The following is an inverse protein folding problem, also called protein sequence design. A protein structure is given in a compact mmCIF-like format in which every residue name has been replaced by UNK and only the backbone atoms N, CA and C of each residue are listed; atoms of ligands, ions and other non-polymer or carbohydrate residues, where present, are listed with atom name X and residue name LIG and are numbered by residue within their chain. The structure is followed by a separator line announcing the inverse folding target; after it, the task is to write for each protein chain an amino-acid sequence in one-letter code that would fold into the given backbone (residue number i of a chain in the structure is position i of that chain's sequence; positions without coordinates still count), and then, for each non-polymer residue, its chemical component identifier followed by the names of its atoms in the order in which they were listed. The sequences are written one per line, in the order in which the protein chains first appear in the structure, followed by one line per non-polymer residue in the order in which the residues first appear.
data_IF_949091550648
#
_entry.id   IF_949091550648
#
_cell.length_a   1.000
_cell.length_b   1.000
_cell.length_c   1.000
_cell.angle_alpha   90.00
_cell.angle_beta   90.00
_cell.angle_gamma   90.00
#
_symmetry.space_group_name_H-M   'P 1'
#
loop_
_entity.id
_entity.type
_entity.pdbx_description
1 polymer ?
#
# COMPACT_ATOMS: atom_id res chain seq x y z
N UNK A 1 -3.07 15.15 -48.56
CA UNK A 1 -4.26 14.76 -49.90
C UNK A 1 -5.21 14.17 -48.48
N UNK A 2 -6.52 14.47 -48.10
CA UNK A 2 -6.99 13.12 -47.16
C UNK A 2 -7.37 12.04 -48.50
N UNK A 3 -7.34 11.06 -47.86
CA UNK A 3 -7.18 9.30 -48.71
C UNK A 3 -8.83 8.96 -48.64
N UNK A 4 -9.72 9.42 -49.74
CA UNK A 4 -10.95 9.01 -49.43
C UNK A 4 -11.47 7.78 -48.62
N UNK A 5 -12.21 7.62 -47.82
CA UNK A 5 -12.80 7.10 -46.71
C UNK A 5 -13.32 5.82 -47.79
N UNK A 6 -12.67 4.45 -48.21
CA UNK A 6 -13.05 3.48 -48.70
C UNK A 6 -14.13 3.06 -47.40
N UNK A 7 -15.38 2.58 -48.49
CA UNK A 7 -16.87 2.29 -47.33
C UNK A 7 -16.63 0.68 -48.40
N UNK A 8 -16.61 -0.13 -47.24
CA UNK A 8 -16.86 -1.23 -47.15
C UNK A 8 -17.87 -2.04 -48.14
N UNK A 9 -17.52 -2.68 -49.10
CA UNK A 9 -18.69 -3.60 -49.83
C UNK A 9 -20.03 -4.18 -48.96
N UNK A 10 -20.95 -4.98 -49.80
CA UNK A 10 -22.22 -5.62 -48.88
C UNK A 10 -21.12 -7.17 -48.54
N UNK A 11 -20.59 -7.46 -49.09
CA UNK A 11 -19.74 -8.07 -48.19
C UNK A 11 -18.90 -8.27 -46.90
N UNK A 12 -18.14 -7.26 -47.37
CA UNK A 12 -17.19 -6.41 -45.95
C UNK A 12 -18.34 -6.15 -44.98
N UNK A 13 -19.17 -5.36 -44.95
CA UNK A 13 -20.26 -4.72 -44.40
C UNK A 13 -20.57 -5.89 -43.45
N UNK A 14 -20.82 -7.51 -44.20
CA UNK A 14 -21.43 -8.31 -43.54
C UNK A 14 -20.78 -8.86 -42.24
N UNK A 15 -18.92 -9.16 -43.05
CA UNK A 15 -17.90 -9.84 -42.29
C UNK A 15 -18.25 -8.93 -40.63
N UNK A 16 -18.09 -7.10 -41.00
CA UNK A 16 -18.23 -6.30 -39.74
C UNK A 16 -19.33 -6.87 -39.06
N UNK A 17 -20.46 -6.99 -39.39
CA UNK A 17 -21.28 -7.23 -38.51
C UNK A 17 -21.52 -8.81 -37.71
N UNK A 18 -20.87 -9.68 -38.21
CA UNK A 18 -20.81 -11.24 -37.75
C UNK A 18 -19.66 -11.05 -37.12
N UNK A 19 -18.52 -10.45 -36.87
CA UNK A 19 -17.29 -10.67 -36.62
C UNK A 19 -17.33 -10.44 -34.91
N UNK A 20 -16.70 -11.54 -34.12
CA UNK A 20 -17.22 -11.60 -32.90
C UNK A 20 -15.76 -11.63 -32.24
N UNK A 21 -15.47 -11.30 -30.84
CA UNK A 21 -14.33 -11.32 -30.27
C UNK A 21 -14.21 -12.12 -28.71
N UNK A 22 -13.27 -13.07 -28.49
CA UNK A 22 -13.33 -13.85 -27.48
C UNK A 22 -11.85 -13.83 -26.65
N UNK A 23 -12.11 -13.89 -25.17
CA UNK A 23 -10.54 -14.47 -24.54
C UNK A 23 -9.79 -15.65 -24.92
N UNK A 24 -8.73 -15.57 -25.17
CA UNK A 24 -7.90 -16.82 -25.69
C UNK A 24 -7.81 -17.55 -24.47
N UNK A 25 -8.16 -19.04 -24.97
CA UNK A 25 -7.42 -20.01 -24.19
C UNK A 25 -5.86 -20.19 -23.93
N UNK A 26 -5.52 -20.57 -22.93
CA UNK A 26 -4.15 -20.81 -22.96
C UNK A 26 -3.76 -21.19 -23.73
N UNK A 27 -4.07 -22.78 -24.72
CA UNK A 27 -3.99 -23.21 -25.68
C UNK A 27 -3.65 -22.58 -27.02
N UNK A 28 -4.97 -21.70 -26.99
CA UNK A 28 -4.37 -20.67 -27.77
C UNK A 28 -3.16 -19.56 -28.22
N UNK A 29 -2.79 -19.86 -27.19
CA UNK A 29 -1.39 -18.48 -26.77
C UNK A 29 -0.42 -18.98 -27.92
N UNK A 30 -0.15 -20.05 -28.25
CA UNK A 30 1.42 -20.33 -28.84
C UNK A 30 0.93 -20.13 -30.26
N UNK A 31 -0.69 -20.10 -30.88
CA UNK A 31 -0.75 -19.45 -32.06
C UNK A 31 -0.50 -18.01 -32.19
N UNK A 32 -1.07 -17.26 -31.42
CA UNK A 32 -1.40 -15.97 -31.42
C UNK A 32 0.58 -15.28 -31.70
N UNK A 33 1.23 -15.97 -30.81
CA UNK A 33 2.35 -15.36 -30.80
C UNK A 33 3.39 -15.73 -32.12
N UNK A 34 2.95 -17.07 -32.38
CA UNK A 34 3.15 -17.47 -34.05
C UNK A 34 2.60 -15.99 -35.06
N UNK A 35 1.73 -15.99 -34.79
CA UNK A 35 1.12 -14.88 -36.01
C UNK A 35 1.64 -13.54 -35.66
N UNK A 36 1.61 -13.26 -34.61
CA UNK A 36 2.44 -11.66 -33.70
C UNK A 36 3.77 -11.66 -34.55
N UNK A 37 4.82 -13.01 -34.36
CA UNK A 37 6.05 -12.93 -34.70
C UNK A 37 6.15 -12.90 -36.67
N UNK A 38 5.30 -13.67 -37.06
CA UNK A 38 4.74 -13.45 -38.25
C UNK A 38 4.85 -12.14 -39.33
N UNK A 39 3.56 -11.33 -38.84
CA UNK A 39 2.99 -10.63 -39.83
C UNK A 39 3.07 -9.32 -38.74
N UNK A 40 3.08 -8.64 -37.12
CA UNK A 40 3.31 -7.62 -36.46
C UNK A 40 4.81 -7.15 -36.44
N UNK A 41 4.89 -6.08 -37.00
CA UNK A 41 6.40 -5.42 -36.54
C UNK A 41 6.96 -5.49 -35.19
N UNK A 42 6.64 -5.39 -34.16
CA UNK A 42 7.28 -6.24 -32.68
C UNK A 42 7.44 -7.41 -32.54
N UNK A 43 6.94 -8.28 -33.32
CA UNK A 43 6.89 -9.79 -32.56
C UNK A 43 6.11 -9.64 -31.92
N UNK A 44 5.90 -11.12 -31.24
CA UNK A 44 5.53 -11.51 -30.26
C UNK A 44 5.78 -11.12 -29.10
N UNK A 45 5.30 -10.98 -27.57
CA UNK A 45 6.20 -10.26 -26.28
C UNK A 45 5.65 -11.41 -24.92
N UNK A 46 6.56 -11.02 -24.41
CA UNK A 46 6.50 -11.62 -22.86
C UNK A 46 5.96 -10.94 -22.06
N UNK A 47 4.47 -10.69 -21.87
CA UNK A 47 3.99 -9.62 -21.09
C UNK A 47 4.50 -9.73 -19.81
N UNK A 48 4.48 -8.63 -18.90
CA UNK A 48 4.85 -9.07 -17.49
C UNK A 48 3.05 -8.63 -16.33
N UNK A 49 3.37 -9.52 -15.49
CA UNK A 49 2.01 -9.26 -14.63
C UNK A 49 0.69 -9.67 -15.39
N UNK A 50 -0.45 -9.07 -15.16
CA UNK A 50 -1.89 -9.50 -15.64
C UNK A 50 -2.02 -9.14 -16.84
N UNK A 51 -2.46 -9.81 -18.02
CA UNK A 51 -2.47 -9.89 -19.22
C UNK A 51 -3.56 -10.58 -19.97
N UNK A 52 -4.23 -9.99 -20.78
CA UNK A 52 -5.40 -10.55 -21.79
C UNK A 52 -4.67 -10.70 -23.15
N UNK A 53 -5.49 -12.11 -23.91
CA UNK A 53 -5.29 -12.34 -25.41
C UNK A 53 -6.77 -12.37 -25.85
N UNK A 54 -7.08 -11.49 -26.80
CA UNK A 54 -8.29 -11.57 -27.67
C UNK A 54 -8.13 -12.47 -28.75
N UNK A 55 -8.81 -12.95 -29.46
CA UNK A 55 -9.13 -13.57 -30.61
C UNK A 55 -10.52 -12.98 -31.46
N UNK A 56 -10.83 -12.00 -32.66
CA UNK A 56 -11.84 -12.04 -33.41
C UNK A 56 -11.67 -13.37 -34.19
N UNK A 57 -13.04 -13.24 -34.62
CA UNK A 57 -13.75 -14.26 -35.33
C UNK A 57 -14.49 -14.01 -36.38
N UNK A 58 -14.62 -14.45 -37.30
CA UNK A 58 -15.78 -13.73 -38.71
C UNK A 58 -16.59 -15.58 -38.16
N UNK A 59 -17.68 -15.63 -39.22
CA UNK A 59 -18.61 -16.53 -39.46
C UNK A 59 -18.58 -17.56 -39.59
N UNK A 60 -17.19 -18.26 -40.51
CA UNK A 60 -16.91 -19.29 -40.45
C UNK A 60 -16.17 -19.79 -39.83
N UNK A 61 -15.54 -19.10 -38.67
CA UNK A 61 -14.64 -19.53 -37.30
C UNK A 61 -13.25 -19.48 -37.24
N UNK A 62 -13.17 -18.69 -38.68
CA UNK A 62 -11.27 -18.16 -39.10
C UNK A 62 -10.84 -16.94 -38.18
N UNK A 63 -9.36 -17.17 -37.49
CA UNK A 63 -9.16 -16.16 -37.29
C UNK A 63 -9.07 -14.51 -37.75
N UNK A 64 -9.80 -13.42 -37.74
CA UNK A 64 -9.26 -12.43 -38.42
C UNK A 64 -8.34 -10.83 -37.90
N UNK A 65 -8.55 -11.39 -36.58
CA UNK A 65 -7.83 -10.38 -35.57
C UNK A 65 -6.67 -10.96 -34.22
N UNK A 66 -5.86 -10.43 -34.06
CA UNK A 66 -5.71 -10.76 -32.67
C UNK A 66 -4.78 -9.53 -31.85
N UNK A 67 -5.39 -9.77 -30.41
CA UNK A 67 -4.94 -8.52 -29.59
C UNK A 67 -4.31 -8.89 -28.30
N UNK A 68 -3.52 -8.01 -27.79
CA UNK A 68 -2.93 -8.83 -26.67
C UNK A 68 -2.98 -7.06 -25.54
N UNK A 69 -3.29 -7.26 -24.21
CA UNK A 69 -3.34 -6.44 -23.50
C UNK A 69 -2.74 -6.92 -21.83
N UNK A 70 -1.95 -6.15 -21.70
CA UNK A 70 -1.06 -6.23 -20.24
C UNK A 70 -0.77 -5.18 -19.33
N UNK A 71 0.24 -5.61 -18.49
CA UNK A 71 0.00 -4.48 -17.42
C UNK A 71 0.73 -2.73 -18.28
N UNK A 72 0.33 -1.63 -17.55
CA UNK A 72 1.10 -0.06 -18.29
C UNK A 72 1.91 0.07 -17.56
N UNK A 73 2.62 1.32 -18.34
CA UNK A 73 4.13 1.45 -18.21
C UNK A 73 3.75 2.00 -17.08
N UNK A 74 5.13 1.85 -15.80
CA UNK A 74 4.69 2.41 -14.71
C UNK A 74 4.92 4.15 -14.45
N UNK A 75 5.15 4.54 -15.43
CA UNK A 75 5.78 6.27 -15.75
C UNK A 75 5.34 6.76 -16.38
N UNK A 76 4.45 7.38 -17.11
CA UNK A 76 4.25 8.22 -18.19
C UNK A 76 3.62 9.21 -17.63
N UNK A 77 4.45 10.20 -17.76
CA UNK A 77 4.29 11.92 -17.52
C UNK A 77 2.67 12.68 -18.41
N UNK A 78 2.63 12.19 -19.47
CA UNK A 78 1.00 12.43 -20.44
C UNK A 78 0.09 11.98 -19.52
N UNK A 79 -0.12 10.96 -19.46
CA UNK A 79 -1.01 9.76 -18.86
C UNK A 79 -0.92 10.25 -17.43
N UNK A 80 -0.57 10.39 -16.54
CA UNK A 80 -0.25 10.60 -15.36
C UNK A 80 -1.19 11.97 -14.86
N UNK A 81 -0.91 12.76 -15.66
CA UNK A 81 -0.95 14.26 -15.68
C UNK A 81 -2.87 14.29 -16.29
N UNK A 82 -3.01 13.84 -17.63
CA UNK A 82 -4.09 13.55 -18.04
C UNK A 82 -5.43 12.70 -17.05
N UNK A 83 -4.38 11.60 -16.28
CA UNK A 83 -5.54 11.13 -14.69
C UNK A 83 -5.69 12.20 -13.94
N UNK A 84 -4.59 12.61 -13.72
CA UNK A 84 -4.70 13.94 -12.29
C UNK A 84 -4.18 13.40 -11.35
N UNK A 85 -3.98 12.06 -10.85
CA UNK A 85 -3.51 11.59 -9.92
C UNK A 85 -2.52 11.79 -8.93
N UNK A 86 -2.43 11.47 -7.98
CA UNK A 86 -0.87 11.86 -7.57
C UNK A 86 -0.03 10.66 -7.70
N UNK A 87 1.23 10.99 -7.36
CA UNK A 87 2.50 9.79 -7.06
C UNK A 87 2.10 8.34 -6.46
N UNK A 88 1.27 8.85 -4.94
CA UNK A 88 0.69 7.57 -4.26
C UNK A 88 0.04 6.88 -5.19
N UNK A 89 -1.53 7.65 -5.89
CA UNK A 89 -2.55 7.15 -6.11
C UNK A 89 -2.03 6.45 -7.43
N UNK A 90 -1.45 6.87 -8.61
CA UNK A 90 -1.02 5.78 -9.20
C UNK A 90 0.23 4.62 -9.60
N UNK A 91 0.90 4.84 -7.89
CA UNK A 91 1.33 3.66 -7.67
C UNK A 91 0.36 2.29 -6.79
N UNK A 92 -0.61 2.71 -6.32
CA UNK A 92 -1.40 1.97 -5.37
C UNK A 92 -2.85 1.24 -6.67
N UNK A 93 -3.41 2.47 -7.66
CA UNK A 93 -4.01 2.44 -8.28
C UNK A 93 -3.65 1.17 -9.74
N UNK A 94 -2.49 1.60 -10.22
CA UNK A 94 -1.96 1.64 -11.79
C UNK A 94 -2.44 -0.03 -12.52
N UNK A 95 -2.72 -1.14 -11.60
CA UNK A 95 -3.67 -2.16 -12.31
C UNK A 95 -4.58 -1.95 -12.33
N UNK A 96 -5.93 -0.69 -11.87
CA UNK A 96 -6.76 -0.05 -13.09
C UNK A 96 -6.37 0.44 -14.40
N UNK A 97 -5.04 0.31 -14.88
CA UNK A 97 -4.77 0.62 -16.25
C UNK A 97 -4.08 -0.66 -17.10
N UNK A 98 -4.96 -0.38 -18.12
CA UNK A 98 -4.00 -1.66 -19.15
C UNK A 98 -3.34 -1.05 -20.51
N UNK A 99 -2.52 -1.88 -20.98
CA UNK A 99 -2.14 -1.38 -22.28
C UNK A 99 -2.28 -2.40 -23.50
N UNK A 100 -2.51 -1.47 -24.34
CA UNK A 100 -2.94 -2.54 -25.93
C UNK A 100 -1.46 -2.77 -26.46
N UNK A 101 -0.96 -3.87 -26.23
CA UNK A 101 0.69 -3.87 -26.50
C UNK A 101 0.75 -4.40 -27.40
N UNK A 102 -0.51 -4.87 -28.03
CA UNK A 102 -0.08 -5.38 -29.62
C UNK A 102 -1.61 -5.82 -30.28
N UNK A 103 -1.50 -5.22 -31.46
CA UNK A 103 -2.76 -5.17 -32.07
C UNK A 103 -2.32 -5.86 -33.78
N UNK A 104 -3.25 -6.86 -34.13
CA UNK A 104 -3.17 -7.62 -35.13
C UNK A 104 -4.23 -7.63 -35.89
N UNK A 105 -4.81 -6.83 -37.24
CA UNK A 105 -5.49 -7.85 -38.23
C UNK A 105 -4.50 -8.65 -38.95
N UNK A 106 -5.33 -9.83 -39.59
CA UNK A 106 -4.49 -10.40 -40.51
C UNK A 106 -4.06 -10.22 -41.76
N UNK A 107 -3.35 -10.34 -42.53
CA UNK A 107 -3.51 -9.60 -43.76
C UNK A 107 -4.18 -10.30 -44.71
N UNK A 108 -4.74 -11.31 -44.94
CA UNK A 108 -6.19 -12.03 -45.37
C UNK A 108 -7.29 -11.44 -45.41
N UNK A 109 -7.48 -10.51 -44.81
CA UNK A 109 -8.73 -9.26 -44.24
C UNK A 109 -8.15 -8.23 -44.28
N UNK A 110 -8.31 -7.65 -45.28
CA UNK A 110 -7.74 -6.49 -45.49
C UNK A 110 -8.98 -5.54 -45.65
N UNK A 111 -10.03 -5.70 -44.80
CA UNK A 111 -11.55 -5.01 -44.81
C UNK A 111 -11.18 -3.71 -44.21
N UNK A 112 -11.93 -2.59 -44.63
CA UNK A 112 -12.04 -1.21 -44.22
C UNK A 112 -12.55 -0.82 -42.75
N UNK A 113 -12.50 -0.48 -41.88
CA UNK A 113 -12.64 -0.20 -40.43
C UNK A 113 -13.00 -1.75 -39.54
N UNK A 114 -12.61 -2.80 -40.04
CA UNK A 114 -12.47 -4.38 -39.61
C UNK A 114 -11.53 -3.69 -38.05
N UNK A 115 -10.35 -3.29 -38.38
CA UNK A 115 -9.32 -3.06 -37.00
C UNK A 115 -10.34 -2.19 -36.00
N UNK A 116 -11.10 -1.32 -36.10
CA UNK A 116 -11.42 -0.07 -35.60
C UNK A 116 -13.43 -1.39 -34.98
N UNK A 117 -13.95 -1.90 -35.54
CA UNK A 117 -14.99 -2.99 -35.38
C UNK A 117 -14.29 -3.72 -34.08
N UNK A 118 -13.70 -4.86 -34.73
CA UNK A 118 -12.79 -5.25 -33.44
C UNK A 118 -12.18 -4.78 -32.16
N UNK A 119 -11.55 -3.67 -32.35
CA UNK A 119 -11.23 -3.35 -31.25
C UNK A 119 -12.49 -2.42 -30.03
N UNK A 120 -13.30 -2.20 -31.01
CA UNK A 120 -14.57 -1.42 -30.28
C UNK A 120 -15.50 -2.92 -29.25
N UNK A 121 -14.97 -3.98 -29.87
CA UNK A 121 -15.83 -5.21 -29.25
C UNK A 121 -15.06 -5.66 -28.11
N UNK A 122 -13.54 -5.33 -28.23
CA UNK A 122 -12.91 -5.67 -27.47
C UNK A 122 -13.10 -5.08 -26.12
N UNK A 123 -12.92 -3.50 -26.60
CA UNK A 123 -13.32 -2.43 -25.06
C UNK A 123 -14.73 -2.70 -24.83
N UNK A 124 -15.94 -3.20 -25.39
CA UNK A 124 -17.09 -2.99 -24.49
C UNK A 124 -16.96 -4.41 -23.91
N UNK A 125 -16.36 -5.47 -23.51
CA UNK A 125 -16.11 -6.40 -22.88
C UNK A 125 -14.57 -6.29 -22.52
N UNK A 126 -13.57 -5.57 -22.43
CA UNK A 126 -12.47 -5.55 -21.51
C UNK A 126 -12.33 -5.57 -20.16
N UNK A 127 -13.09 -4.64 -19.13
CA UNK A 127 -13.09 -4.37 -17.85
C UNK A 127 -13.90 -5.48 -17.31
N UNK A 128 -15.27 -6.39 -17.52
CA UNK A 128 -15.47 -7.37 -17.22
C UNK A 128 -15.17 -8.85 -17.54
N UNK A 129 -13.77 -8.91 -18.37
CA UNK A 129 -12.69 -9.96 -18.10
C UNK A 129 -11.79 -9.59 -17.84
N UNK A 130 -11.53 -8.38 -17.58
CA UNK A 130 -10.31 -8.29 -16.33
C UNK A 130 -10.89 -8.77 -14.86
N UNK A 131 -12.11 -8.31 -14.83
CA UNK A 131 -12.72 -8.22 -13.48
C UNK A 131 -12.57 -10.34 -13.41
N UNK A 132 -13.29 -10.91 -14.04
CA UNK A 132 -13.49 -12.33 -14.51
C UNK A 132 -12.30 -13.07 -14.08
N UNK A 133 -10.71 -12.23 -14.60
CA UNK A 133 -9.75 -13.21 -14.76
C UNK A 133 -8.97 -12.79 -13.32
N UNK A 134 -9.15 -11.63 -13.01
CA UNK A 134 -7.86 -11.12 -12.03
C UNK A 134 -8.88 -10.41 -10.75
N UNK A 135 -9.95 -10.45 -10.53
CA UNK A 135 -10.87 -10.17 -9.59
C UNK A 135 -11.00 -8.33 -9.08
N UNK A 136 -10.95 -8.04 -10.30
CA UNK A 136 -10.56 -6.37 -10.21
C UNK A 136 -11.05 -6.04 -11.83
N UNK A 137 -11.69 -4.62 -11.96
CA UNK A 137 -11.77 -4.07 -13.32
C UNK A 137 -10.45 -3.67 -13.84
N UNK A 138 -10.60 -2.94 -15.32
CA UNK A 138 -9.69 -1.57 -15.34
C UNK A 138 -10.49 -0.78 -15.82
N UNK A 139 -10.09 0.84 -15.60
CA UNK A 139 -10.76 1.76 -15.89
C UNK A 139 -10.11 2.44 -17.14
N UNK A 140 -8.60 2.76 -17.02
CA UNK A 140 -8.20 3.08 -18.30
C UNK A 140 -7.57 2.36 -19.34
N UNK A 141 -7.78 2.45 -20.73
CA UNK A 141 -6.75 1.89 -21.62
C UNK A 141 -5.70 3.00 -22.27
N UNK A 142 -4.37 2.17 -22.40
CA UNK A 142 -3.32 3.04 -22.73
C UNK A 142 -2.51 1.73 -24.37
N UNK A 143 -2.26 3.09 -25.14
CA UNK A 143 -1.27 2.28 -26.56
C UNK A 143 0.06 3.19 -26.50
N UNK A 144 0.70 2.37 -27.25
CA UNK A 144 1.75 3.40 -27.58
C UNK A 144 1.64 2.80 -29.79
N UNK A 145 1.75 4.51 -30.04
CA UNK A 145 1.90 4.17 -31.46
C UNK A 145 2.92 4.40 -32.29
N UNK A 146 3.57 3.84 -33.29
CA UNK A 146 5.03 4.19 -34.23
C UNK A 146 4.44 5.07 -34.96
N UNK A 147 5.13 6.31 -35.01
CA UNK A 147 4.69 7.45 -36.22
C UNK A 147 5.08 7.29 -37.47
N UNK A 148 6.31 6.78 -37.27
CA UNK A 148 6.73 6.53 -38.81
C UNK A 148 6.17 5.37 -39.39
N UNK A 149 5.21 4.32 -39.12
CA UNK A 149 4.35 3.44 -40.02
C UNK A 149 3.19 3.37 -39.34
N UNK A 150 2.60 3.92 -38.48
CA UNK A 150 0.99 4.34 -38.48
C UNK A 150 0.30 5.76 -37.60
N UNK A 151 -0.92 6.18 -38.46
CA UNK A 151 -1.41 7.17 -37.78
C UNK A 151 -2.01 7.22 -36.71
N UNK A 152 -2.63 5.84 -36.17
CA UNK A 152 -3.62 5.47 -35.02
C UNK A 152 -5.40 5.81 -35.30
N UNK A 153 -5.45 6.04 -36.45
CA UNK A 153 -6.45 6.36 -36.88
C UNK A 153 -7.61 4.91 -36.26
N UNK A 154 -7.19 3.48 -36.06
CA UNK A 154 -7.94 2.56 -35.59
C UNK A 154 -8.38 3.30 -33.88
N UNK A 155 -7.69 4.19 -33.23
CA UNK A 155 -7.72 4.07 -31.84
C UNK A 155 -7.96 5.52 -31.90
N UNK A 156 -8.37 6.53 -33.18
CA UNK A 156 -9.18 7.76 -32.96
C UNK A 156 -10.41 7.28 -33.07
N UNK A 157 -10.47 6.88 -33.94
CA UNK A 157 -11.98 6.17 -34.75
C UNK A 157 -12.71 5.60 -32.91
N UNK A 158 -12.16 5.03 -32.34
CA UNK A 158 -13.12 4.06 -30.97
C UNK A 158 -12.47 5.40 -29.97
N UNK A 159 -12.49 6.55 -30.62
CA UNK A 159 -12.64 7.76 -28.84
C UNK A 159 -11.41 7.89 -28.05
N UNK A 160 -10.19 7.32 -28.68
CA UNK A 160 -9.18 7.58 -27.91
C UNK A 160 -8.30 9.01 -28.39
N UNK A 161 -8.25 9.23 -26.87
CA UNK A 161 -7.56 10.71 -26.99
C UNK A 161 -5.48 10.56 -26.80
N UNK A 162 -4.99 11.06 -28.18
CA UNK A 162 -3.89 11.38 -28.46
C UNK A 162 -3.09 12.19 -27.17
N UNK A 163 -1.97 11.96 -26.53
CA UNK A 163 -1.28 12.50 -25.08
C UNK A 163 0.06 12.89 -25.69
N UNK A 164 0.31 13.38 -26.57
CA UNK A 164 1.51 13.35 -27.05
C UNK A 164 2.64 12.05 -27.91
N UNK A 165 3.86 12.44 -27.78
CA UNK A 165 4.78 11.77 -27.76
C UNK A 165 6.05 11.12 -26.29
N UNK A 166 6.01 9.58 -26.04
CA UNK A 166 7.15 9.44 -25.22
C UNK A 166 8.68 9.96 -25.46
N UNK A 167 9.12 9.69 -24.38
CA UNK A 167 10.33 10.19 -24.25
C UNK A 167 11.84 9.13 -25.08
N UNK A 168 11.42 8.03 -25.94
CA UNK A 168 11.77 7.31 -26.04
C UNK A 168 12.89 6.21 -25.97
N UNK A 169 12.13 6.00 -24.00
CA UNK A 169 13.00 5.02 -23.46
C UNK A 169 12.63 3.86 -23.03
N UNK A 170 13.24 2.85 -23.25
CA UNK A 170 12.92 1.31 -23.12
C UNK A 170 13.24 0.40 -22.06
N UNK A 171 12.43 -0.55 -21.39
CA UNK A 171 12.45 -0.93 -20.54
C UNK A 171 13.37 -2.72 -20.88
N UNK A 172 14.96 -2.58 -20.57
CA UNK A 172 15.55 -3.57 -20.57
C UNK A 172 16.06 -4.79 -19.54
N UNK A 173 15.70 -4.52 -18.31
CA UNK A 173 15.76 -5.45 -17.39
C UNK A 173 14.77 -4.84 -15.99
N UNK A 174 14.81 -5.57 -14.78
CA UNK A 174 13.91 -5.37 -13.67
C UNK A 174 13.56 -3.99 -13.69
N UNK A 175 14.44 -3.10 -13.63
CA UNK A 175 14.36 -1.26 -13.16
C UNK A 175 15.75 -0.79 -14.26
N UNK A 176 16.09 -1.82 -15.09
CA UNK A 176 17.03 -0.42 -16.07
C UNK A 176 16.30 -0.30 -17.27
N UNK A 177 16.27 0.80 -17.58
CA UNK A 177 15.76 1.91 -18.84
C UNK A 177 16.58 2.36 -19.89
N UNK A 178 16.51 1.95 -21.34
CA UNK A 178 17.53 2.61 -22.28
C UNK A 178 16.66 3.64 -22.97
N UNK A 179 17.82 4.61 -23.45
CA UNK A 179 16.73 5.50 -24.44
C UNK A 179 17.11 4.68 -25.72
N UNK A 180 15.96 4.93 -26.67
CA UNK A 180 16.49 4.06 -27.55
C UNK A 180 16.27 5.26 -28.49
N UNK A 181 15.87 6.62 -28.49
CA UNK A 181 15.21 7.61 -29.44
C UNK A 181 14.36 7.35 -30.37
N UNK A 182 13.61 6.71 -30.33
CA UNK A 182 12.23 5.94 -30.97
C UNK A 182 11.07 6.84 -30.28
N UNK A 183 10.59 8.05 -30.29
CA UNK A 183 9.40 8.61 -29.31
C UNK A 183 8.64 7.74 -30.05
N UNK A 184 7.29 7.43 -29.42
CA UNK A 184 5.75 6.90 -30.01
C UNK A 184 4.76 7.56 -29.21
N UNK A 185 3.76 8.05 -30.23
CA UNK A 185 2.73 8.48 -29.76
C UNK A 185 1.35 8.17 -28.41
N UNK A 186 1.33 8.55 -27.71
CA UNK A 186 0.78 7.69 -26.73
C UNK A 186 -0.77 8.31 -26.81
N UNK A 187 -1.68 7.16 -26.93
CA UNK A 187 -3.10 7.10 -26.90
C UNK A 187 -3.82 6.38 -25.54
N UNK A 188 -4.71 7.12 -25.18
CA UNK A 188 -5.21 6.58 -23.65
C UNK A 188 -6.79 6.75 -24.66
N UNK A 189 -7.75 5.78 -23.32
CA UNK A 189 -9.30 5.92 -23.55
C UNK A 189 -9.72 5.84 -22.09
N UNK A 190 -10.58 6.59 -21.39
CA UNK A 190 -11.28 5.90 -20.88
C UNK A 190 -12.43 5.43 -20.74
N UNK A 191 -12.23 3.49 -20.04
CA UNK A 191 -13.49 3.36 -20.10
C UNK A 191 -14.87 3.57 -19.94
N UNK A 192 -15.12 4.06 -18.95
CA UNK A 192 -16.33 4.62 -18.17
C UNK A 192 -16.08 6.42 -18.17
N UNK A 193 -17.28 6.80 -17.84
CA UNK A 193 -17.00 8.57 -18.15
C UNK A 193 -15.66 9.13 -17.32
N UNK A 194 -16.49 8.66 -15.81
CA UNK A 194 -16.13 8.80 -14.76
C UNK A 194 -14.49 8.48 -14.38
N UNK A 195 -13.94 7.05 -14.78
CA UNK A 195 -12.80 6.59 -14.62
C UNK A 195 -12.20 7.69 -14.58
N UNK A 196 -11.34 8.51 -14.68
CA UNK A 196 -9.99 9.66 -14.43
C UNK A 196 -10.82 10.37 -13.00
N UNK A 197 -12.21 10.57 -12.92
CA UNK A 197 -12.90 11.22 -11.40
C UNK A 197 -12.79 10.11 -10.06
N UNK A 198 -12.77 9.06 -10.56
CA UNK A 198 -12.65 7.63 -9.70
C UNK A 198 -11.17 7.34 -8.82
N UNK A 199 -10.26 7.40 -10.32
CA UNK A 199 -8.85 7.21 -9.96
C UNK A 199 -8.04 8.28 -9.40
N UNK A 200 -8.79 9.87 -9.71
CA UNK A 200 -8.02 10.88 -8.37
C UNK A 200 -8.56 10.69 -7.24
N UNK A 201 -9.89 10.48 -7.30
CA UNK A 201 -10.80 10.01 -5.49
C UNK A 201 -10.26 10.15 -4.33
N UNK A 202 -10.16 9.97 -3.37
CA UNK A 202 -9.27 10.08 -1.80
C UNK A 202 -9.51 8.84 -1.82
N UNK A 203 -10.77 8.13 -1.65
CA UNK A 203 -11.38 6.68 -1.73
C UNK A 203 -12.12 5.96 -2.80
N UNK A 204 -10.99 4.67 -3.07
CA UNK A 204 -11.58 4.19 -4.14
C UNK A 204 -13.68 3.41 -4.46
N UNK A 205 -13.64 3.22 -5.11
CA UNK A 205 -15.37 3.03 -4.97
C UNK A 205 -14.85 1.21 -4.33
N UNK A 206 -15.33 0.26 -3.78
CA UNK A 206 -15.50 -1.04 -2.86
C UNK A 206 -14.50 -1.97 -3.79
N UNK A 207 -14.61 -2.13 -5.40
CA UNK A 207 -14.56 -2.79 -6.51
C UNK A 207 -13.48 -2.40 -6.85
N UNK A 208 -13.05 -1.34 -6.76
CA UNK A 208 -12.15 -0.59 -7.30
C UNK A 208 -11.20 -0.92 -6.35
N UNK A 209 -11.38 -0.42 -4.82
CA UNK A 209 -10.70 -0.74 -4.06
C UNK A 209 -9.80 -1.99 -3.66
N UNK A 210 -9.70 -2.97 -4.26
CA UNK A 210 -9.56 -4.31 -3.98
C UNK A 210 -7.78 -4.49 -4.20
N UNK A 211 -7.72 -3.70 -5.51
CA UNK A 211 -6.37 -3.12 -6.21
C UNK A 211 -5.43 -2.28 -5.38
N UNK A 212 -5.90 -1.56 -4.12
CA UNK A 212 -5.03 -1.16 -3.26
C UNK A 212 -4.77 -2.00 -2.17
N UNK A 213 -5.50 -2.74 -1.59
CA UNK A 213 -4.93 -3.86 -0.87
C UNK A 213 -3.70 -4.79 -1.27
N UNK A 214 -3.44 -4.32 -2.81
CA UNK A 214 -3.02 -5.73 -2.79
C UNK A 214 -1.27 -5.13 -3.26
N UNK A 215 -1.31 -3.79 -2.91
CA UNK A 215 -0.51 -3.18 -3.32
C UNK A 215 0.30 -2.72 -1.37
N UNK A 216 1.89 -3.53 -1.52
CA UNK A 216 2.26 -3.76 -0.09
C UNK A 216 2.83 -2.14 0.36
N UNK A 217 2.22 -1.29 1.55
CA UNK A 217 2.31 -0.06 1.76
C UNK A 217 4.08 -0.11 1.59
N UNK A 218 4.13 1.52 1.17
CA UNK A 218 5.58 2.04 0.99
C UNK A 218 6.07 3.17 2.26
N UNK A 219 7.39 2.88 2.49
CA UNK A 219 7.89 4.00 3.09
C UNK A 219 7.85 5.63 2.51
N UNK A 220 7.20 6.01 3.17
CA UNK A 220 6.78 8.00 2.69
C UNK A 220 7.93 8.84 2.97
N UNK A 221 8.61 8.51 3.89
CA UNK A 221 10.11 8.97 4.93
C UNK A 221 10.85 9.34 3.50
N UNK A 222 11.32 10.90 3.83
CA UNK A 222 12.24 10.77 3.18
C UNK A 222 13.66 10.68 3.71
N UNK A 223 14.63 10.30 2.94
CA UNK A 223 15.97 10.09 3.45
C UNK A 223 16.65 10.92 4.86
N UNK A 224 16.13 12.18 4.87
CA UNK A 224 16.50 12.99 6.42
C UNK A 224 15.95 12.42 7.16
N UNK A 225 14.39 12.11 6.98
CA UNK A 225 13.49 11.98 8.53
C UNK A 225 13.70 10.47 8.86
N UNK A 226 14.13 9.45 7.96
CA UNK A 226 14.44 8.20 8.20
C UNK A 226 16.22 8.14 9.26
N UNK A 227 17.11 8.80 8.63
CA UNK A 227 18.25 9.15 9.23
C UNK A 227 18.11 10.01 10.99
N UNK A 228 17.05 11.14 11.16
CA UNK A 228 16.74 11.44 12.54
C UNK A 228 16.34 10.22 13.37
N UNK A 229 15.30 9.46 12.89
CA UNK A 229 15.17 8.20 13.32
C UNK A 229 15.94 7.17 13.77
N UNK A 230 16.76 7.11 12.83
CA UNK A 230 17.94 5.94 12.78
C UNK A 230 18.53 6.56 14.33
N UNK A 231 19.28 7.74 14.50
CA UNK A 231 20.24 8.68 15.28
C UNK A 231 19.68 7.91 16.74
N UNK A 232 18.25 8.44 17.17
CA UNK A 232 17.53 8.24 17.91
C UNK A 232 17.83 6.67 18.69
N UNK A 233 18.13 5.41 17.17
CA UNK A 233 18.01 4.33 17.90
C UNK A 233 19.27 3.67 17.64
N UNK A 234 20.57 4.10 17.08
CA UNK A 234 21.82 4.12 17.55
C UNK A 234 22.31 3.22 18.27
N UNK A 235 22.04 3.72 19.39
CA UNK A 235 21.70 3.91 21.21
C UNK A 235 21.60 2.57 21.45
N UNK A 236 20.45 2.12 20.84
CA UNK A 236 20.65 0.60 21.37
C UNK A 236 21.33 -0.51 21.31
N UNK A 237 21.68 -1.17 22.78
CA UNK A 237 23.02 -2.16 22.44
C UNK A 237 23.05 -3.37 21.75
N UNK A 238 23.75 -4.30 21.17
CA UNK A 238 23.93 -4.78 20.15
C UNK A 238 24.27 -6.25 20.95
N UNK A 239 23.07 -6.97 21.21
CA UNK A 239 23.22 -8.20 21.68
C UNK A 239 23.66 -9.41 21.47
N UNK A 240 23.99 -9.05 19.68
CA UNK A 240 24.37 -10.45 18.83
C UNK A 240 26.04 -10.50 18.77
N UNK A 241 26.29 -11.56 19.07
CA UNK A 241 28.18 -11.43 18.90
C UNK A 241 28.49 -11.12 17.71
N UNK A 242 27.83 -11.37 16.49
CA UNK A 242 28.05 -11.04 14.87
C UNK A 242 27.53 -10.43 14.03
N UNK A 243 27.51 -9.06 13.44
CA UNK A 243 26.32 -8.60 13.14
C UNK A 243 27.12 -8.26 11.65
N UNK A 244 26.15 -8.97 10.92
CA UNK A 244 26.98 -8.93 9.37
C UNK A 244 26.51 -7.70 7.99
N UNK A 245 24.77 -7.89 8.38
CA UNK A 245 24.39 -6.86 6.84
C UNK A 245 23.56 -5.52 7.96
N UNK A 246 22.75 -6.30 9.19
CA UNK A 246 21.64 -5.51 9.82
C UNK A 246 21.84 -5.21 10.71
N UNK A 247 22.43 -4.28 11.18
CA UNK A 247 22.32 -3.09 12.87
C UNK A 247 21.19 -4.11 13.40
N UNK A 248 21.28 -3.60 14.95
CA UNK A 248 20.18 -4.03 15.41
C UNK A 248 19.26 -2.42 15.52
N UNK A 249 20.03 -1.31 15.52
CA UNK A 249 19.04 -0.34 15.45
C UNK A 249 18.34 -0.35 14.01
N UNK A 250 19.00 -0.48 12.66
CA UNK A 250 17.97 -0.53 11.63
C UNK A 250 16.97 -0.87 11.64
N UNK A 251 17.37 -2.83 12.14
CA UNK A 251 15.97 -3.51 12.37
C UNK A 251 14.95 -2.83 12.85
N UNK A 252 15.05 -2.53 14.40
CA UNK A 252 14.05 -1.50 14.86
C UNK A 252 13.47 -0.32 14.12
N UNK A 253 14.48 0.32 13.34
CA UNK A 253 14.33 1.64 12.78
C UNK A 253 13.39 1.35 11.44
N UNK A 254 13.38 0.29 11.07
CA UNK A 254 12.26 -0.51 9.65
C UNK A 254 11.15 -0.96 10.62
N UNK A 255 11.05 -1.37 11.44
CA UNK A 255 10.02 -1.85 12.26
C UNK A 255 8.77 -0.83 12.92
N UNK A 256 9.46 0.34 13.00
CA UNK A 256 8.96 1.51 13.75
C UNK A 256 8.43 2.74 12.59
N UNK A 257 9.63 2.51 10.83
CA UNK A 257 8.90 3.33 10.02
C UNK A 257 7.69 2.21 9.40
N UNK A 258 7.45 1.04 9.63
CA UNK A 258 6.60 0.21 9.34
C UNK A 258 5.03 0.68 9.95
N UNK A 259 5.47 0.63 11.12
CA UNK A 259 4.24 1.03 11.82
C UNK A 259 3.65 2.47 11.90
N UNK A 260 4.82 3.37 11.28
CA UNK A 260 4.02 4.59 11.15
C UNK A 260 3.65 4.66 9.77
N UNK A 261 4.11 3.61 8.55
CA UNK A 261 3.28 3.58 6.98
C UNK A 261 2.01 2.82 7.49
N UNK A 262 1.21 2.39 8.66
CA UNK A 262 0.71 1.48 8.85
C UNK A 262 0.34 -0.02 7.92
N UNK A 263 1.92 -0.17 7.95
CA UNK A 263 2.04 -1.10 6.91
C UNK A 263 2.09 -2.63 7.38
N UNK A 264 2.37 -2.84 8.44
CA UNK A 264 2.37 -4.60 8.72
C UNK A 264 1.10 -4.85 9.76
N UNK A 265 1.03 -6.35 9.45
CA UNK A 265 -0.48 -7.44 9.92
C UNK A 265 0.85 -8.20 10.95
N UNK A 266 1.91 -8.32 10.39
CA UNK A 266 2.97 -9.93 10.72
C UNK A 266 4.35 -9.23 9.94
N UNK A 267 4.88 -10.25 10.28
CA UNK A 267 6.69 -10.82 9.92
C UNK A 267 6.92 -10.43 8.41
N UNK A 268 5.78 -11.16 8.05
CA UNK A 268 6.02 -11.06 6.24
C UNK A 268 5.98 -10.25 5.90
N UNK A 269 4.61 -8.99 5.91
CA UNK A 269 4.83 -7.50 5.74
C UNK A 269 5.91 -6.80 6.10
N UNK A 270 6.51 -6.95 7.10
CA UNK A 270 8.00 -6.63 7.66
C UNK A 270 9.13 -6.51 6.23
N UNK A 271 8.98 -7.90 5.84
CA UNK A 271 10.03 -8.17 4.97
C UNK A 271 9.18 -7.93 3.22
N UNK A 272 8.14 -7.29 3.28
CA UNK A 272 7.65 -6.58 1.83
C UNK A 272 7.80 -5.07 1.88
N UNK A 273 7.45 -4.91 2.98
CA UNK A 273 7.71 -3.15 3.45
C UNK A 273 9.51 -2.66 3.35
N UNK A 274 9.96 -3.97 4.40
CA UNK A 274 11.78 -3.30 3.47
C UNK A 274 12.18 -3.54 2.39
N UNK A 275 11.39 -4.52 1.51
CA UNK A 275 11.83 -4.60 0.01
C UNK A 275 11.32 -3.49 -0.64
N UNK A 276 10.35 -2.79 -0.08
CA UNK A 276 9.84 -1.53 -0.83
C UNK A 276 11.25 -0.07 -0.46
N UNK A 277 11.99 -0.59 0.37
CA UNK A 277 12.88 0.70 0.53
C UNK A 277 13.96 0.53 -0.95
N UNK A 278 14.48 2.06 -1.11
CA UNK A 278 14.97 2.14 -2.25
C UNK A 278 16.92 2.24 -1.63
N UNK A 279 18.17 1.93 -2.75
CA UNK A 279 18.79 1.76 -1.89
C UNK A 279 19.58 2.91 -0.92
N UNK A 280 19.06 4.07 -1.38
CA UNK A 280 19.26 5.14 -0.50
C UNK A 280 18.95 5.32 0.51
N UNK A 281 18.01 4.96 0.75
CA UNK A 281 16.65 4.85 2.00
C UNK A 281 17.37 3.69 2.93
N UNK A 282 17.56 2.77 2.55
CA UNK A 282 18.56 1.26 2.88
C UNK A 282 19.74 1.83 3.51
N UNK A 283 20.30 2.47 2.74
CA UNK A 283 21.69 3.00 2.91
C UNK A 283 21.57 4.12 4.48
N UNK A 284 20.44 4.85 4.40
CA UNK A 284 20.27 5.52 5.25
C UNK A 284 19.97 4.84 7.03
N UNK A 285 18.97 4.06 6.95
CA UNK A 285 19.20 3.14 7.53
C UNK A 285 20.02 2.42 7.89
N UNK A 286 21.08 2.21 7.74
CA UNK A 286 22.56 1.51 8.67
C UNK A 286 22.65 0.43 7.84
N UNK A 287 22.30 0.13 6.78
CA UNK A 287 22.00 -1.64 6.56
C UNK A 287 23.62 -1.26 5.95
N UNK A 288 24.34 -2.77 5.72
CA UNK A 288 25.58 -2.62 4.98
C UNK A 288 25.34 -2.88 3.84
N UNK A 289 26.80 -3.00 2.64
CA UNK A 289 26.43 -3.02 1.37
C UNK A 289 26.97 -4.90 1.63
N UNK A 290 26.64 -5.42 0.61
CA UNK A 290 26.80 -6.89 0.50
C UNK A 290 28.33 -6.90 -0.54
N UNK A 291 28.44 -7.92 -1.17
CA UNK A 291 29.56 -8.06 -1.43
C UNK A 291 29.50 -7.70 -2.98
N UNK A 292 28.27 -7.62 -3.69
CA UNK A 292 28.09 -7.24 -4.94
C UNK A 292 27.34 -5.79 -4.31
N UNK A 293 28.05 -5.01 -3.89
CA UNK A 293 28.06 -3.51 -3.92
C UNK A 293 26.33 -2.82 -3.35
N UNK A 294 25.50 -3.81 -2.69
CA UNK A 294 24.21 -3.19 -3.03
C UNK A 294 23.74 -3.53 -1.70
N UNK A 295 22.55 -2.98 -0.87
CA UNK A 295 22.19 -3.35 0.25
C UNK A 295 20.76 -4.19 0.37
N UNK A 296 21.14 -5.03 0.95
CA UNK A 296 20.28 -5.89 1.01
C UNK A 296 18.94 -5.41 1.70
N UNK A 297 18.06 -6.30 1.73
CA UNK A 297 16.62 -5.95 2.29
C UNK A 297 16.69 -7.56 3.64
N UNK A 298 16.40 -6.89 4.85
CA UNK A 298 15.93 -8.02 5.87
C UNK A 298 14.62 -8.91 5.35
N UNK A 299 15.22 -10.28 5.71
CA UNK A 299 13.93 -11.35 4.98
C UNK A 299 13.58 -11.13 6.62
N UNK A 300 11.94 -12.05 6.73
CA UNK A 300 10.86 -12.47 7.76
C UNK A 300 11.69 -13.09 8.41
N UNK A 301 12.21 -13.85 8.58
CA UNK A 301 13.96 -14.62 9.62
C UNK A 301 14.98 -13.73 10.26
N UNK A 302 15.28 -13.02 9.52
CA UNK A 302 15.54 -12.00 10.25
C UNK A 302 15.13 -11.05 11.62
N UNK A 303 14.02 -10.54 11.24
CA UNK A 303 12.78 -9.62 11.66
C UNK A 303 12.12 -10.74 13.13
N UNK A 304 12.11 -11.70 12.85
CA UNK A 304 11.55 -12.96 13.49
C UNK A 304 12.73 -13.20 15.02
N UNK A 305 14.30 -13.75 14.45
CA UNK A 305 15.09 -13.39 15.39
C UNK A 305 15.71 -11.83 16.31
N UNK A 306 15.41 -10.77 15.67
CA UNK A 306 15.12 -9.74 15.98
C UNK A 306 14.35 -9.59 17.49
N UNK A 307 13.09 -10.19 16.67
CA UNK A 307 11.99 -9.41 17.66
C UNK A 307 12.02 -10.40 19.21
N UNK A 308 12.58 -12.19 18.77
CA UNK A 308 12.86 -12.67 19.84
C UNK A 308 14.39 -12.65 21.00
N UNK A 309 14.86 -11.82 20.50
CA UNK A 309 16.17 -11.43 21.14
C UNK A 309 16.18 -10.27 21.81
N UNK A 310 15.02 -9.03 21.25
CA UNK A 310 15.39 -7.67 21.94
C UNK A 310 15.12 -7.10 23.12
N UNK A 311 15.82 -6.63 24.16
CA UNK A 311 15.43 -5.90 25.51
C UNK A 311 14.16 -4.94 24.94
N UNK A 312 12.71 -5.66 25.21
CA UNK A 312 11.90 -4.54 25.61
C UNK A 312 11.86 -3.44 26.06
N UNK A 313 12.46 -2.95 27.63
CA UNK A 313 12.66 -2.19 27.77
C UNK A 313 13.93 -1.14 27.51
N UNK A 314 14.97 -1.31 26.94
CA UNK A 314 16.14 -0.47 26.08
C UNK A 314 15.38 -0.45 24.72
N UNK A 315 14.30 -0.96 24.35
CA UNK A 315 13.34 -0.92 23.35
C UNK A 315 12.66 0.63 23.42
N UNK A 316 11.84 0.27 24.40
CA UNK A 316 10.95 1.35 24.73
C UNK A 316 11.18 2.66 25.40
N UNK A 317 12.85 2.79 26.15
CA UNK A 317 13.48 4.46 26.21
C UNK A 317 13.53 4.43 24.86
N UNK A 318 14.06 4.20 24.02
CA UNK A 318 14.59 4.48 22.24
C UNK A 318 12.91 4.80 21.49
N UNK A 319 12.10 4.45 22.03
CA UNK A 319 10.93 4.78 21.23
C UNK A 319 10.81 6.40 21.93
N UNK A 320 10.88 6.50 23.06
CA UNK A 320 10.35 7.60 23.60
C UNK A 320 11.29 8.70 23.32
N UNK A 321 12.68 8.59 23.13
CA UNK A 321 13.48 9.44 22.48
C UNK A 321 13.25 9.72 21.15
N UNK A 322 12.70 8.62 20.40
CA UNK A 322 12.17 8.77 19.01
C UNK A 322 10.95 10.21 18.96
N UNK A 323 9.92 9.80 19.97
CA UNK A 323 9.07 10.47 20.05
C UNK A 323 9.67 12.07 20.56
N UNK A 324 9.95 12.56 21.71
CA UNK A 324 10.30 13.09 21.93
C UNK A 324 10.94 14.09 20.59
N UNK A 325 12.26 13.52 20.04
CA UNK A 325 12.59 14.00 19.11
C UNK A 325 11.72 14.61 17.80
N UNK A 326 10.43 14.01 17.08
CA UNK A 326 9.57 14.34 16.27
C UNK A 326 8.34 15.35 16.85
N UNK A 327 8.02 14.73 18.08
CA UNK A 327 6.61 15.57 18.70
C UNK A 327 6.96 16.30 19.62
N UNK A 328 8.41 16.53 19.78
CA UNK A 328 8.60 17.38 21.21
C UNK A 328 8.29 17.05 22.72
N UNK A 329 8.40 17.72 23.61
CA UNK A 329 8.57 17.49 25.26
C UNK A 329 6.94 16.87 25.09
N UNK A 330 6.60 15.99 25.90
CA UNK A 330 5.16 15.04 26.77
C UNK A 330 4.54 16.46 27.45
N UNK A 331 3.42 16.71 26.76
CA UNK A 331 2.47 17.69 27.10
C UNK A 331 2.01 17.64 28.69
N UNK A 332 1.66 18.74 29.54
CA UNK A 332 0.98 18.32 30.59
C UNK A 332 -0.89 18.04 30.89
N UNK A 333 -1.00 16.91 30.42
CA UNK A 333 -2.40 16.26 29.85
C UNK A 333 -2.81 15.08 30.66
N UNK A 334 -3.82 14.72 31.02
CA UNK A 334 -4.25 13.50 31.36
C UNK A 334 -3.55 12.25 30.56
N UNK A 335 -3.09 11.40 32.21
CA UNK A 335 -2.59 9.96 31.74
C UNK A 335 -3.82 9.26 31.43
N UNK A 336 -4.21 7.98 30.79
CA UNK A 336 -4.99 7.11 30.65
C UNK A 336 -4.04 5.68 30.85
N UNK A 337 -4.62 4.97 31.70
CA UNK A 337 -4.20 3.55 31.46
C UNK A 337 -5.15 2.51 31.19
N UNK A 338 -4.49 1.61 29.98
CA UNK A 338 -5.74 0.62 29.76
C UNK A 338 -4.65 -0.63 29.40
N UNK A 339 -5.37 -1.55 29.31
CA UNK A 339 -4.92 -3.11 28.99
C UNK A 339 -5.58 -3.72 27.77
N UNK A 340 -4.36 -4.08 26.95
CA UNK A 340 -5.05 -4.73 25.90
C UNK A 340 -4.72 -6.12 25.59
N UNK A 341 -5.18 -6.76 25.37
CA UNK A 341 -5.41 -8.47 24.92
C UNK A 341 -5.29 -8.66 23.98
N UNK A 342 -3.80 -9.24 23.08
CA UNK A 342 -3.76 -9.45 22.10
C UNK A 342 -5.28 -10.32 21.30
N UNK A 343 -5.71 -9.88 20.33
CA UNK A 343 -6.76 -10.18 19.23
C UNK A 343 -6.63 -11.64 18.97
N UNK A 344 -5.55 -12.49 18.41
CA UNK A 344 -5.09 -13.46 17.71
C UNK A 344 -3.62 -14.15 18.39
N UNK A 345 -4.12 -14.93 19.61
CA UNK A 345 -2.54 -15.51 20.17
C UNK A 345 -2.94 -15.55 21.58
N UNK A 346 -2.19 -16.33 22.08
CA UNK A 346 -1.78 -16.72 23.93
C UNK A 346 -0.75 -15.94 24.28
N UNK A 347 -0.59 -14.33 23.99
CA UNK A 347 0.07 -13.16 24.39
C UNK A 347 -0.47 -12.96 25.46
N UNK A 348 0.59 -12.56 26.46
CA UNK A 348 0.58 -11.22 27.41
C UNK A 348 -0.13 -10.39 27.01
N UNK A 349 -1.47 -10.00 28.10
CA UNK A 349 -1.70 -8.38 27.91
C UNK A 349 -1.10 -7.57 28.24
N UNK A 350 -1.39 -6.44 27.90
CA UNK A 350 -0.25 -5.29 27.98
C UNK A 350 -0.88 -4.22 28.14
N UNK A 351 -0.45 -3.21 29.27
CA UNK A 351 -0.86 -2.21 30.22
C UNK A 351 -0.75 -1.29 29.46
N UNK A 352 -0.98 -0.27 29.14
CA UNK A 352 -0.80 1.00 28.08
C UNK A 352 -0.75 2.45 28.94
N UNK A 353 0.23 2.85 29.19
CA UNK A 353 0.07 4.43 29.42
C UNK A 353 0.27 5.86 28.60
N UNK A 354 -0.81 6.33 27.91
CA UNK A 354 -0.82 7.80 27.34
C UNK A 354 -1.57 8.85 27.63
N UNK A 355 -0.89 9.44 27.60
CA UNK A 355 -1.79 11.24 27.16
C UNK A 355 -2.66 11.21 26.18
N UNK A 356 -3.96 12.30 26.77
CA UNK A 356 -5.33 12.76 26.25
C UNK A 356 -5.03 14.02 25.70
N UNK A 357 -5.46 14.44 25.53
CA UNK A 357 -5.80 14.20 24.00
C UNK A 357 -5.30 13.98 23.32
N UNK A 358 -3.70 14.31 23.18
CA UNK A 358 -2.52 14.16 22.33
C UNK A 358 -2.06 12.64 21.76
N UNK A 359 -2.34 11.96 23.10
CA UNK A 359 -1.98 10.62 22.59
C UNK A 359 -0.34 10.13 22.40
N UNK A 360 0.37 11.07 23.47
CA UNK A 360 1.89 10.79 24.06
C UNK A 360 1.78 9.36 24.56
N UNK A 361 3.12 8.40 24.14
CA UNK A 361 3.12 7.38 24.82
C UNK A 361 4.29 7.42 25.80
N UNK A 362 3.79 6.76 27.07
CA UNK A 362 4.57 7.02 28.23
C UNK A 362 5.28 6.01 28.53
N UNK A 363 5.05 4.64 28.68
CA UNK A 363 5.28 3.52 28.72
C UNK A 363 4.20 2.38 28.72
N UNK A 364 4.62 0.67 28.53
CA UNK A 364 3.78 -0.09 28.85
C UNK A 364 4.57 -1.44 29.72
N UNK A 365 3.62 -2.30 30.25
CA UNK A 365 4.22 -3.30 30.90
C UNK A 365 3.37 -4.72 30.34
N UNK A 366 4.28 -5.94 30.63
CA UNK A 366 3.53 -7.03 30.07
C UNK A 366 2.59 -7.51 31.79
N UNK A 367 1.53 -8.14 30.96
CA UNK A 367 0.81 -8.73 32.33
C UNK A 367 0.85 -10.03 32.11
N UNK A 368 1.69 -11.03 32.40
CA UNK A 368 1.60 -12.46 32.30
C UNK A 368 -0.12 -13.21 32.88
N UNK A 369 -0.15 -13.77 32.58
CA UNK A 369 -1.32 -14.88 31.98
C UNK A 369 -1.80 -15.46 33.76
N UNK A 370 -0.88 -15.01 34.29
CA UNK A 370 -0.78 -15.77 36.15
C UNK A 370 -1.08 -14.53 36.90
N UNK A 371 -0.90 -13.13 36.68
CA UNK A 371 -1.46 -12.21 37.05
C UNK A 371 -2.66 -11.27 36.66
N UNK A 372 -2.97 -10.33 37.05
CA UNK A 372 -3.70 -9.27 36.76
C UNK A 372 -2.58 -8.09 36.70
N UNK A 373 -3.92 -7.22 36.15
CA UNK A 373 -3.10 -5.91 35.94
C UNK A 373 -2.68 -4.75 36.93
N UNK A 374 -3.77 -5.18 38.20
CA UNK A 374 -3.18 -4.63 39.52
C UNK A 374 -2.01 -4.41 39.96
N UNK A 375 -1.17 -5.63 40.09
CA UNK A 375 -0.23 -5.51 40.78
C UNK A 375 1.23 -5.41 39.79
N UNK A 376 0.78 -5.17 38.04
CA UNK A 376 1.38 -4.90 37.21
C UNK A 376 1.71 -3.35 37.15
N UNK A 377 0.17 -2.26 37.50
CA UNK A 377 0.39 -1.30 37.42
C UNK A 377 1.08 -0.88 38.60
N UNK A 378 0.53 -1.10 39.54
CA UNK A 378 1.69 -0.46 40.81
C UNK A 378 3.02 -1.19 41.19
N UNK A 379 3.38 -1.89 40.79
CA UNK A 379 4.86 -2.39 40.80
C UNK A 379 5.64 -2.36 39.47
N UNK A 380 5.11 -2.07 38.18
CA UNK A 380 6.26 -2.40 37.45
C UNK A 380 5.85 -0.85 36.81
N UNK A 381 4.44 -0.78 36.03
CA UNK A 381 4.15 0.65 35.14
C UNK A 381 4.72 2.05 35.65
N UNK A 382 3.42 2.28 37.01
CA UNK A 382 3.61 3.62 37.54
C UNK A 382 4.97 4.05 38.16
N UNK A 383 5.10 3.44 38.40
CA UNK A 383 6.51 3.73 39.22
C UNK A 383 7.51 4.35 37.92
N UNK A 384 7.57 4.00 36.73
CA UNK A 384 8.35 4.06 35.77
C UNK A 384 7.70 5.18 34.94
N UNK A 385 6.99 6.06 35.00
CA UNK A 385 6.27 7.01 34.71
C UNK A 385 6.95 8.39 35.39
N UNK A 386 7.15 9.34 35.14
CA UNK A 386 7.12 10.63 35.08
C UNK A 386 5.16 10.93 35.05
N UNK A 387 4.91 10.87 36.59
CA UNK A 387 3.34 11.86 36.42
C UNK A 387 3.41 12.84 37.24
N UNK A 388 4.21 13.22 37.73
CA UNK A 388 4.70 15.17 38.86
C UNK A 388 3.49 15.70 38.04
N UNK A 389 1.98 15.94 39.34
CA UNK A 389 1.36 16.62 38.69
C UNK A 389 0.28 16.73 38.04
N UNK A 390 0.58 15.16 37.28
CA UNK A 390 -0.71 14.77 36.26
C UNK A 390 -1.84 14.18 36.78
N UNK A 391 -2.77 14.38 36.31
CA UNK A 391 -4.07 13.60 35.91
C UNK A 391 -4.02 12.20 35.83
N UNK A 392 -4.19 11.03 36.74
CA UNK A 392 -4.47 9.76 36.26
C UNK A 392 -5.45 8.98 36.05
N UNK A 393 -5.95 8.15 35.19
CA UNK A 393 -7.30 7.77 34.91
C UNK A 393 -7.09 6.26 34.56
N UNK A 394 -7.87 5.54 35.82
CA UNK A 394 -7.48 3.96 35.33
C UNK A 394 -9.03 3.55 35.36
N UNK A 395 -9.04 2.07 34.98
CA UNK A 395 -10.63 1.91 34.86
C UNK A 395 -10.83 1.53 36.33
N UNK A 396 -12.31 1.13 36.41
CA UNK A 396 -12.87 0.74 37.93
C UNK A 396 -12.36 -0.28 38.61
N UNK A 397 -11.14 -1.71 37.90
CA UNK A 397 -10.32 -2.84 38.36
C UNK A 397 -9.66 -2.08 39.45
N UNK A 398 -9.25 -1.54 39.10
CA UNK A 398 -7.97 -0.48 39.35
C UNK A 398 -8.19 0.35 40.69
N UNK A 399 -9.78 0.63 41.08
CA UNK A 399 -10.15 1.12 42.15
C UNK A 399 -9.67 0.60 43.83
N UNK A 400 -8.18 0.75 43.83
CA UNK A 400 -7.97 0.34 45.12
C UNK A 400 -6.93 1.50 45.87
N UNK A 401 -6.88 1.52 47.24
CA UNK A 401 -6.25 2.00 48.06
C UNK A 401 -4.36 1.83 47.26
N UNK A 402 -4.23 1.02 47.42
CA UNK A 402 -2.44 0.94 46.97
C UNK A 402 -2.15 1.30 45.44
N UNK A 403 -3.13 1.29 44.60
CA UNK A 403 -3.12 2.18 43.80
C UNK A 403 -2.98 3.83 43.81
N UNK A 404 -3.74 4.35 44.40
CA UNK A 404 -4.53 5.32 44.55
C UNK A 404 -3.17 6.04 45.50
N UNK A 405 -1.94 5.33 46.20
CA UNK A 405 -0.95 5.49 46.75
C UNK A 405 0.33 5.43 46.16
N UNK A 406 0.40 4.88 45.06
CA UNK A 406 1.42 4.54 44.23
C UNK A 406 1.46 5.66 42.89
N UNK A 407 0.35 6.28 42.26
CA UNK A 407 0.52 7.44 41.80
C UNK A 407 0.68 8.49 42.45
N UNK A 408 0.34 8.63 43.77
CA UNK A 408 0.75 9.98 44.51
C UNK A 408 1.59 10.19 45.14
N UNK A 409 2.26 8.62 46.00
CA UNK A 409 3.22 9.02 46.15
C UNK A 409 4.76 8.35 45.79
N UNK A 410 4.16 7.55 44.86
CA UNK A 410 5.79 7.29 44.31
C UNK A 410 5.82 8.06 42.72
N UNK A 411 4.77 7.79 42.08
CA UNK A 411 4.67 8.38 40.70
C UNK A 411 4.13 10.72 40.96
N UNK A 412 4.06 11.16 42.00
CA UNK A 412 3.58 12.12 42.04
C UNK A 412 3.12 12.68 41.44
N UNK A 413 1.73 11.95 40.77
CA UNK A 413 0.10 12.64 40.48
C UNK A 413 -0.64 12.70 41.26
N UNK A 414 -1.69 13.00 40.46
CA UNK A 414 -3.37 12.94 41.04
C UNK A 414 -3.43 11.82 40.43
N UNK A 415 -4.85 11.10 41.14
CA UNK A 415 -5.66 9.98 39.94
C UNK A 415 -7.02 10.34 40.22
N UNK A 416 -7.60 9.70 38.72
CA UNK A 416 -9.40 9.74 39.30
C UNK A 416 -9.83 8.16 38.27
N UNK A 417 -10.61 7.96 39.84
CA UNK A 417 -10.54 6.17 39.60
C UNK A 417 -11.95 6.19 39.73
N UNK A 418 -12.45 5.61 38.69
CA UNK A 418 -14.20 4.87 38.33
C UNK A 418 -14.47 3.96 39.96
N UNK A 419 -15.28 3.94 40.24
CA UNK A 419 -16.00 3.35 41.28
C UNK A 419 -17.42 3.02 40.99
N UNK A 420 -17.00 1.29 41.12
CA UNK A 420 -18.39 0.83 40.82
C UNK A 420 -18.83 -0.05 41.37
N UNK A 421 -19.48 -1.38 41.07
CA UNK A 421 -19.85 -2.35 42.01
C UNK A 421 -19.07 -2.92 42.38
N UNK A 422 -17.55 -3.47 42.04
CA UNK A 422 -16.44 -3.77 42.58
C UNK A 422 -15.75 -3.73 43.58
N UNK A 423 -16.50 -1.83 44.29
CA UNK A 423 -16.04 -1.35 45.20
C UNK A 423 -17.38 -0.99 46.30
N UNK A 424 -18.53 -1.87 46.56
CA UNK A 424 -20.19 -1.17 46.87
C UNK A 424 -20.16 -0.50 47.88
N UNK A 425 -19.20 -0.64 48.92
CA UNK A 425 -19.02 0.28 50.51
C UNK A 425 -18.79 1.69 49.98
N UNK A 426 -17.68 1.43 49.11
CA UNK A 426 -16.99 3.31 48.43
C UNK A 426 -18.48 3.69 47.90
N UNK A 427 -18.63 3.20 46.74
CA UNK A 427 -20.02 3.73 46.18
C UNK A 427 -21.12 4.33 47.21
N UNK A 428 -21.57 3.49 47.92
CA UNK A 428 -22.51 3.52 48.84
C UNK A 428 -22.20 5.25 49.61
N UNK A 429 -20.89 5.23 49.95
CA UNK A 429 -20.68 5.98 50.86
C UNK A 429 -20.33 7.55 49.73
N UNK A 430 -20.16 7.11 48.60
CA UNK A 430 -19.88 8.53 47.56
C UNK A 430 -21.39 8.93 47.23
N UNK A 431 -22.16 7.79 46.99
CA UNK A 431 -23.35 8.17 46.43
C UNK A 431 -24.51 9.03 47.70
N UNK A 432 -24.40 8.58 49.37
CA UNK A 432 -24.82 9.30 50.43
C UNK A 432 -24.30 10.39 50.40
N UNK A 433 -22.78 10.99 50.21
CA UNK A 433 -22.68 12.46 50.32
C UNK A 433 -23.22 13.49 49.12
N UNK A 434 -22.71 12.79 47.80
CA UNK A 434 -23.60 13.48 46.79
C UNK A 434 -24.98 13.77 47.22
N UNK A 435 -25.81 12.96 47.58
CA UNK A 435 -27.56 12.95 47.81
C UNK A 435 -27.48 14.04 49.14
N UNK A 436 -26.52 14.56 50.32
CA UNK A 436 -26.47 15.11 51.13
C UNK A 436 -26.56 17.18 50.54
N UNK A 437 -27.71 17.41 51.03
CA UNK A 437 -27.88 18.82 50.31
C UNK A 437 -26.44 19.58 50.88
N UNK A 438 -25.88 20.01 49.85
CA UNK A 438 -24.56 20.87 49.73
C UNK A 438 -23.93 21.47 51.13
N UNK A 439 -23.39 20.65 51.79
CA UNK A 439 -22.53 21.22 52.75
C UNK A 439 -21.43 21.86 52.39
N UNK A 440 -21.02 22.81 52.24
CA UNK A 440 -20.15 23.79 51.84
C UNK A 440 -18.45 23.04 51.59
N UNK A 441 -18.74 22.81 50.99
CA UNK A 441 -17.01 22.76 49.80
C UNK A 441 -16.15 23.90 49.83
N UNK A 442 -15.29 24.35 50.43
CA UNK A 442 -14.55 25.55 50.83
C UNK A 442 -13.92 25.73 49.30
N UNK A 443 -14.15 26.84 49.10
CA UNK A 443 -13.68 27.62 47.56
C UNK A 443 -12.10 27.28 46.90
#
# INVERSE_FOLDING_TARGET
MAQSKKLPDPVQQQLLNDVRVDVATPAQRARINRLLDKHHYLGSIRPVGERLYYIAWDAAQRWVSVLVFSAPAKHLKHRDQWIGWSNEQRRRRLSLVTNNCRFLVLPEFSVPNLGSRVLRLTLDRLSDDWQTCYGHPVEVVETFVDPERFCGTVYTANGWTELGQTDGWGRCQRDYYVKHDKPKRLFVRPLRRDSCRSLQAEHLKPELAVVEAKVPPRCSHAVKQIRSIVDCLKAMPEYRARVESYPLFSLASIILLAMLCEAPRGQTDLEKFARGFNQGQRRALGIRRNRQGHYPAPSQSTFSRFLAGIDALKLNERLLAVQQRLRGPVPQELVVMDGKEPNHGSGASILTAVTVPSQYYLGSALVDEKTNEIPVAQQELIPRLDLAGRLVSLDALHTQDETARTVVLEGGGHYLLTVKDNQPTLRSNIEKKVAAPQADFPP
#
